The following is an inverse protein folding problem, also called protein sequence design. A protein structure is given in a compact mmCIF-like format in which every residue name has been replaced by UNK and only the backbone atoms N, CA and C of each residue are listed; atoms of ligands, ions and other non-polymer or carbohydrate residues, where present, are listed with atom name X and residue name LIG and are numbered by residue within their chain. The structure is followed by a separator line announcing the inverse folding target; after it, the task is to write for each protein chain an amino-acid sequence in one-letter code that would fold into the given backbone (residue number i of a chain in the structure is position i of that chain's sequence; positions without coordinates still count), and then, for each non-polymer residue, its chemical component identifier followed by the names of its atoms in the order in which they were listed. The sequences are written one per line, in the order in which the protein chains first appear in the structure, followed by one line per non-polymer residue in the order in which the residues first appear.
data_IF_379725522181
#
_entry.id   IF_379725522181
#
_cell.length_a   1.000
_cell.length_b   1.000
_cell.length_c   1.000
_cell.angle_alpha   90.00
_cell.angle_beta   90.00
_cell.angle_gamma   90.00
#
_symmetry.space_group_name_H-M   'P 1'
#
loop_
_entity.id
_entity.type
_entity.pdbx_description
1 polymer ?
#
# COMPACT_ATOMS: atom_id res chain seq x y z
N UNK A 1 -20.59 17.98 -21.68
CA UNK A 1 -19.93 18.60 -20.96
C UNK A 1 -20.72 18.51 -18.91
N UNK A 2 -21.62 18.51 -18.64
CA UNK A 2 -22.61 17.96 -17.96
C UNK A 2 -22.08 17.15 -17.56
N UNK A 3 -22.13 15.78 -18.16
CA UNK A 3 -21.76 14.16 -18.01
C UNK A 3 -20.43 13.69 -18.22
N UNK A 4 -19.36 14.73 -17.73
CA UNK A 4 -18.08 14.84 -18.06
C UNK A 4 -17.36 13.80 -18.81
N UNK A 5 -17.97 13.19 -19.57
CA UNK A 5 -17.85 12.62 -20.96
C UNK A 5 -16.76 13.23 -21.74
N UNK A 6 -16.78 14.62 -21.85
CA UNK A 6 -16.03 15.27 -23.05
C UNK A 6 -15.03 15.14 -23.89
N UNK A 7 -16.03 14.61 -24.81
CA UNK A 7 -15.37 14.02 -26.07
C UNK A 7 -14.02 15.12 -26.95
N UNK A 8 -14.17 16.03 -26.94
CA UNK A 8 -13.46 16.56 -27.26
C UNK A 8 -13.44 16.93 -28.68
N UNK A 9 -14.09 16.55 -29.47
CA UNK A 9 -14.41 16.44 -30.75
C UNK A 9 -14.83 18.09 -31.14
N UNK A 10 -15.81 18.55 -30.74
CA UNK A 10 -15.82 19.82 -30.87
C UNK A 10 -15.78 20.93 -29.44
N UNK A 11 -15.23 21.47 -29.62
CA UNK A 11 -14.70 22.97 -28.16
C UNK A 11 -14.92 24.00 -28.70
N UNK A 12 -15.39 24.95 -27.94
CA UNK A 12 -15.15 26.26 -27.73
C UNK A 12 -13.82 27.48 -28.09
N UNK A 13 -13.80 27.43 -28.97
CA UNK A 13 -12.32 28.31 -29.53
C UNK A 13 -12.86 30.14 -29.22
N UNK A 14 -13.71 30.33 -29.39
CA UNK A 14 -13.98 31.76 -28.47
C UNK A 14 -14.02 32.26 -26.83
N UNK A 15 -13.47 33.45 -26.93
CA UNK A 15 -13.32 33.88 -25.51
C UNK A 15 -14.59 33.80 -24.74
N UNK A 16 -15.51 34.16 -25.44
CA UNK A 16 -16.85 34.41 -24.62
C UNK A 16 -17.19 32.72 -24.34
N UNK A 17 -16.73 32.06 -25.34
CA UNK A 17 -17.76 30.62 -25.20
C UNK A 17 -16.84 29.55 -24.28
N UNK A 18 -15.54 30.15 -24.07
CA UNK A 18 -15.22 29.57 -23.19
C UNK A 18 -15.64 29.84 -21.78
N UNK A 19 -15.62 31.55 -21.51
CA UNK A 19 -16.26 31.53 -20.34
C UNK A 19 -17.61 31.10 -19.77
N UNK A 20 -18.59 31.23 -20.91
CA UNK A 20 -20.04 30.63 -20.52
C UNK A 20 -19.59 29.17 -20.58
N UNK A 21 -18.56 28.11 -21.08
CA UNK A 21 -18.21 26.48 -21.14
C UNK A 21 -17.89 26.41 -19.11
N UNK A 22 -17.28 27.29 -18.55
CA UNK A 22 -16.56 27.54 -17.09
C UNK A 22 -18.00 27.32 -16.57
N UNK A 23 -18.81 28.37 -17.03
CA UNK A 23 -20.17 28.23 -15.93
C UNK A 23 -20.73 27.58 -15.95
N UNK A 24 -21.41 27.05 -16.59
CA UNK A 24 -21.92 25.91 -17.53
C UNK A 24 -21.83 24.61 -16.59
N UNK A 25 -20.14 24.21 -16.84
CA UNK A 25 -19.97 23.21 -16.12
C UNK A 25 -20.45 23.18 -14.33
N UNK A 26 -19.48 23.95 -13.69
CA UNK A 26 -19.90 24.23 -12.65
C UNK A 26 -21.40 24.14 -12.25
N UNK A 27 -22.12 24.68 -12.72
CA UNK A 27 -23.36 24.67 -12.52
C UNK A 27 -24.28 23.03 -12.81
N UNK A 28 -23.79 22.90 -13.91
CA UNK A 28 -24.43 21.55 -14.69
C UNK A 28 -23.80 20.17 -14.28
N UNK A 29 -22.72 20.19 -13.93
CA UNK A 29 -22.34 18.53 -12.98
C UNK A 29 -23.09 18.41 -12.19
N UNK A 30 -23.08 19.46 -11.05
CA UNK A 30 -23.90 18.73 -9.93
C UNK A 30 -25.12 18.58 -9.90
N UNK A 31 -26.22 19.44 -10.62
CA UNK A 31 -26.95 19.47 -11.62
C UNK A 31 -27.27 17.55 -12.02
N UNK A 32 -26.74 17.41 -12.85
CA UNK A 32 -26.32 16.06 -13.32
C UNK A 32 -26.50 15.22 -12.54
N UNK A 33 -25.50 15.30 -11.63
CA UNK A 33 -25.07 14.37 -10.56
C UNK A 33 -26.67 13.99 -9.26
N UNK A 34 -27.35 15.26 -9.12
CA UNK A 34 -28.32 14.91 -8.56
C UNK A 34 -29.48 14.35 -9.70
N UNK A 35 -29.23 14.49 -10.85
CA UNK A 35 -30.15 13.76 -11.88
C UNK A 35 -29.62 12.23 -12.09
N UNK A 36 -28.90 12.12 -12.14
CA UNK A 36 -27.78 10.56 -12.08
C UNK A 36 -28.49 10.15 -10.61
N UNK A 37 -27.97 10.22 -8.99
CA UNK A 37 -28.47 10.00 -8.19
C UNK A 37 -30.21 9.79 -8.14
N UNK A 38 -30.83 10.51 -8.30
CA UNK A 38 -32.76 10.15 -8.86
C UNK A 38 -33.20 8.52 -9.64
N UNK A 39 -32.10 8.96 -10.58
CA UNK A 39 -32.59 7.69 -11.85
C UNK A 39 -31.91 6.35 -11.15
N UNK A 40 -30.69 6.81 -10.54
CA UNK A 40 -30.05 5.91 -9.64
C UNK A 40 -30.98 4.61 -9.09
N UNK A 41 -32.23 5.54 -8.07
CA UNK A 41 -33.04 5.43 -7.05
C UNK A 41 -33.79 4.80 -7.62
N UNK A 42 -34.55 5.28 -8.68
CA UNK A 42 -35.48 4.55 -9.63
C UNK A 42 -34.87 3.08 -9.85
N UNK A 43 -33.56 2.89 -10.79
CA UNK A 43 -33.32 2.30 -11.57
C UNK A 43 -33.22 0.67 -10.47
N UNK A 44 -32.65 1.02 -9.35
CA UNK A 44 -32.25 0.36 -7.92
C UNK A 44 -33.83 0.15 -7.53
N UNK A 45 -34.79 0.77 -7.60
CA UNK A 45 -36.09 0.36 -6.72
C UNK A 45 -36.41 -0.88 -7.79
N UNK A 46 -36.63 -0.88 -9.14
CA UNK A 46 -36.79 -1.88 -10.25
C UNK A 46 -35.84 -2.71 -10.15
N UNK A 47 -34.88 -2.86 -10.16
CA UNK A 47 -34.31 -4.06 -9.60
C UNK A 47 -34.40 -4.70 -8.45
N UNK A 48 -34.09 -3.93 -7.65
CA UNK A 48 -34.56 -4.63 -5.93
C UNK A 48 -36.01 -5.58 -6.05
N UNK A 49 -37.11 -4.77 -6.95
CA UNK A 49 -38.42 -5.59 -7.13
C UNK A 49 -37.99 -6.90 -7.95
N UNK A 50 -37.31 -6.83 -9.19
CA UNK A 50 -36.95 -7.78 -9.98
C UNK A 50 -36.27 -8.89 -9.34
N UNK A 51 -34.93 -8.46 -8.10
CA UNK A 51 -34.33 -9.19 -7.45
C UNK A 51 -35.53 -9.96 -6.12
N UNK A 52 -36.03 -9.47 -5.50
CA UNK A 52 -37.27 -9.91 -4.52
C UNK A 52 -38.34 -11.00 -4.97
N UNK A 53 -38.39 -10.79 -6.14
CA UNK A 53 -39.28 -11.87 -7.03
C UNK A 53 -38.16 -12.98 -7.65
N UNK A 54 -36.60 -12.95 -8.01
CA UNK A 54 -35.90 -14.16 -8.28
C UNK A 54 -35.55 -14.37 -6.69
N UNK A 55 -35.47 -14.24 -5.61
CA UNK A 55 -35.22 -14.51 -4.73
C UNK A 55 -36.17 -15.10 -3.84
N UNK A 56 -37.91 -15.13 -4.31
CA UNK A 56 -38.79 -15.66 -3.39
C UNK A 56 -39.10 -16.92 -4.07
N UNK A 57 -38.53 -17.25 -5.54
CA UNK A 57 -38.44 -17.72 -6.60
C UNK A 57 -36.79 -19.12 -5.91
N UNK A 58 -35.79 -18.77 -5.73
CA UNK A 58 -34.79 -19.74 -5.12
C UNK A 58 -35.06 -20.25 -3.64
N UNK A 59 -35.54 -19.06 -2.61
CA UNK A 59 -36.20 -19.55 -1.38
C UNK A 59 -36.86 -21.23 -1.39
N UNK A 60 -37.73 -20.98 -2.16
CA UNK A 60 -38.54 -22.35 -2.89
C UNK A 60 -37.24 -23.56 -3.09
N UNK A 61 -35.75 -23.35 -3.30
CA UNK A 61 -34.82 -23.92 -3.60
C UNK A 61 -33.95 -24.37 -2.48
N UNK A 62 -34.15 -24.30 -1.17
CA UNK A 62 -33.25 -24.15 0.25
C UNK A 62 -32.13 -24.20 0.08
N UNK A 63 -32.23 -22.45 -0.75
CA UNK A 63 -30.36 -22.20 -0.97
C UNK A 63 -29.82 -21.56 0.06
N UNK A 64 -29.22 -21.70 0.59
CA UNK A 64 -28.51 -20.16 2.04
C UNK A 64 -28.92 -18.86 0.90
N UNK A 65 -29.39 -17.65 2.35
CA UNK A 65 -29.14 -16.38 1.87
C UNK A 65 -27.66 -15.44 1.54
N UNK A 66 -27.16 -15.73 1.78
CA UNK A 66 -25.29 -15.40 1.10
C UNK A 66 -24.96 -15.66 -0.03
N UNK A 67 -25.67 -16.89 -0.83
CA UNK A 67 -25.53 -17.23 -2.18
C UNK A 67 -26.47 -16.64 -2.49
N UNK A 68 -27.09 -16.48 -2.09
CA UNK A 68 -28.89 -15.73 -2.95
C UNK A 68 -28.11 -14.33 -3.29
N UNK A 69 -27.51 -13.85 -2.67
CA UNK A 69 -26.93 -12.08 -2.80
C UNK A 69 -26.27 -11.92 -3.61
N UNK A 70 -25.03 -13.43 -3.68
CA UNK A 70 -24.32 -13.26 -4.64
C UNK A 70 -24.83 -13.78 -5.66
N UNK A 71 -25.69 -14.28 -5.96
CA UNK A 71 -26.00 -14.67 -7.49
C UNK A 71 -26.90 -13.53 -8.19
N UNK A 72 -27.92 -13.02 -7.42
CA UNK A 72 -28.79 -11.93 -7.16
C UNK A 72 -27.84 -10.94 -7.72
N UNK A 73 -26.89 -10.82 -7.14
CA UNK A 73 -25.78 -9.56 -7.83
C UNK A 73 -25.54 -9.95 -9.12
N UNK A 74 -24.64 -10.82 -9.49
CA UNK A 74 -24.07 -11.44 -10.56
C UNK A 74 -24.87 -11.58 -11.77
N UNK A 75 -26.19 -11.73 -11.42
CA UNK A 75 -27.06 -12.02 -12.56
C UNK A 75 -27.70 -9.85 -12.86
N UNK A 76 -27.69 -9.71 -11.58
CA UNK A 76 -27.93 -7.93 -12.08
C UNK A 76 -27.01 -7.29 -12.90
N UNK A 77 -25.51 -7.68 -12.51
CA UNK A 77 -24.37 -7.32 -14.00
C UNK A 77 -24.32 -8.05 -14.75
N UNK A 78 -24.80 -8.90 -15.24
CA UNK A 78 -24.99 -9.91 -16.65
C UNK A 78 -26.22 -9.42 -17.41
N UNK A 79 -27.29 -9.07 -16.56
CA UNK A 79 -28.21 -8.33 -17.16
C UNK A 79 -28.07 -6.85 -17.64
N UNK A 80 -27.85 -6.18 -16.68
CA UNK A 80 -27.12 -5.04 -17.42
C UNK A 80 -26.16 -4.60 -18.90
N UNK A 81 -25.24 -5.82 -18.34
CA UNK A 81 -24.07 -5.69 -19.83
C UNK A 81 -25.12 -6.12 -21.00
N UNK A 82 -25.59 -6.81 -20.67
CA UNK A 82 -26.45 -7.34 -22.08
C UNK A 82 -27.16 -5.98 -22.63
N UNK A 83 -27.91 -5.18 -21.53
CA UNK A 83 -29.05 -4.05 -21.60
C UNK A 83 -27.97 -2.97 -22.29
N UNK A 84 -27.08 -2.77 -21.61
CA UNK A 84 -26.32 -1.31 -21.30
C UNK A 84 -25.21 -1.81 -22.32
N UNK A 85 -24.21 -2.40 -22.48
CA UNK A 85 -23.56 -2.83 -23.13
C UNK A 85 -23.86 -3.12 -24.95
N UNK A 86 -24.04 -5.01 -24.88
CA UNK A 86 -24.18 -5.34 -25.70
C UNK A 86 -25.48 -5.04 -26.70
N UNK A 87 -26.35 -4.67 -26.18
CA UNK A 87 -27.47 -4.64 -27.11
C UNK A 87 -27.08 -3.36 -27.94
N UNK A 88 -26.39 -2.29 -27.04
CA UNK A 88 -26.38 -1.10 -28.03
C UNK A 88 -25.31 -1.16 -29.08
N UNK A 89 -24.08 -1.90 -28.61
CA UNK A 89 -23.06 -1.63 -29.53
C UNK A 89 -23.32 -2.71 -30.76
N UNK A 90 -24.42 -3.71 -30.87
CA UNK A 90 -24.95 -4.14 -31.62
C UNK A 90 -25.65 -2.93 -32.62
N UNK A 91 -26.20 -1.99 -32.02
CA UNK A 91 -27.12 -0.84 -32.94
C UNK A 91 -25.97 -0.57 -33.22
N UNK A 92 -25.33 0.72 -32.52
CA UNK A 92 -23.95 1.04 -32.86
C UNK A 92 -23.05 0.63 -34.50
N UNK A 93 -22.80 -0.82 -34.19
CA UNK A 93 -22.59 -1.23 -35.74
C UNK A 93 -23.00 -0.96 -36.34
N UNK A 94 -24.23 -1.58 -36.69
CA UNK A 94 -25.31 -1.15 -37.39
C UNK A 94 -25.69 -0.10 -37.58
N UNK A 95 -25.67 1.21 -37.23
CA UNK A 95 -26.18 2.74 -37.34
C UNK A 95 -24.86 3.33 -38.22
N UNK A 96 -23.87 2.83 -37.00
CA UNK A 96 -22.50 3.98 -37.47
C UNK A 96 -21.91 3.10 -38.35
N UNK A 97 -21.98 1.86 -38.80
CA UNK A 97 -20.91 1.02 -39.27
C UNK A 97 -19.82 0.25 -39.06
N UNK A 98 -19.58 0.64 -37.48
CA UNK A 98 -18.11 0.30 -36.84
C UNK A 98 -17.96 -1.20 -36.29
N UNK A 99 -16.72 -1.62 -36.34
CA UNK A 99 -16.26 -3.31 -36.58
C UNK A 99 -16.88 -3.44 -34.95
N UNK A 100 -17.74 -4.51 -34.78
CA UNK A 100 -17.58 -4.78 -33.29
C UNK A 100 -16.94 -4.94 -31.79
N UNK A 101 -15.54 -4.64 -32.30
CA UNK A 101 -14.91 -4.07 -30.97
C UNK A 101 -14.80 -2.95 -31.34
N UNK A 102 -14.78 -1.75 -31.86
CA UNK A 102 -15.12 -0.45 -31.68
C UNK A 102 -16.60 0.00 -31.28
N UNK A 103 -17.33 -0.45 -31.50
CA UNK A 103 -18.48 -0.22 -31.13
C UNK A 103 -18.41 0.00 -29.34
N UNK A 104 -18.02 -1.66 -29.22
CA UNK A 104 -18.07 -2.20 -27.40
C UNK A 104 -16.82 -1.29 -26.89
N UNK A 105 -15.75 -0.95 -27.90
CA UNK A 105 -15.06 0.42 -26.85
C UNK A 105 -15.73 1.30 -26.71
N UNK A 106 -16.40 2.36 -27.93
CA UNK A 106 -17.17 3.42 -27.58
C UNK A 106 -18.05 3.37 -26.58
N UNK A 107 -18.59 1.91 -26.48
CA UNK A 107 -19.82 2.16 -25.46
C UNK A 107 -19.35 1.87 -23.77
N UNK A 108 -18.35 1.02 -23.58
CA UNK A 108 -16.89 1.25 -22.22
C UNK A 108 -16.80 2.62 -22.37
N UNK A 109 -16.19 3.12 -22.92
CA UNK A 109 -15.32 4.57 -22.86
C UNK A 109 -16.16 5.58 -22.66
N UNK A 110 -17.49 5.66 -22.90
CA UNK A 110 -18.88 6.54 -23.20
C UNK A 110 -19.69 6.22 -21.23
N UNK A 111 -19.51 4.67 -20.96
CA UNK A 111 -19.99 4.92 -19.56
C UNK A 111 -19.51 4.94 -18.68
N UNK A 112 -18.23 4.41 -18.83
CA UNK A 112 -16.89 4.85 -17.90
C UNK A 112 -16.30 6.23 -17.74
N UNK A 113 -17.12 7.02 -18.46
CA UNK A 113 -17.12 8.86 -19.03
C UNK A 113 -15.42 9.03 -19.03
N UNK A 114 -14.84 7.92 -19.44
CA UNK A 114 -13.42 8.27 -19.91
C UNK A 114 -13.58 9.20 -21.31
N UNK A 115 -14.34 9.38 -21.91
CA UNK A 115 -15.01 9.92 -23.67
C UNK A 115 -14.20 10.78 -24.42
N UNK A 116 -13.10 9.50 -24.71
CA UNK A 116 -11.91 9.99 -25.86
C UNK A 116 -12.10 10.96 -27.09
N UNK A 117 -13.42 9.88 -27.00
CA UNK A 117 -13.96 10.95 -28.65
C UNK A 117 -13.50 10.90 -29.84
N UNK A 118 -12.81 9.71 -30.20
CA UNK A 118 -12.18 9.12 -31.06
C UNK A 118 -13.62 8.52 -31.89
N UNK A 119 -14.25 8.22 -31.32
CA UNK A 119 -15.88 7.72 -31.75
C UNK A 119 -16.74 8.15 -30.68
N UNK A 120 -17.80 9.05 -31.79
CA UNK A 120 -18.81 9.51 -31.37
C UNK A 120 -19.73 9.18 -32.32
N UNK A 121 -21.20 8.96 -31.35
CA UNK A 121 -22.53 8.37 -32.21
C UNK A 121 -23.23 9.57 -32.65
N UNK A 122 -23.68 9.34 -33.57
CA UNK A 122 -24.14 11.12 -34.24
C UNK A 122 -23.53 11.95 -34.91
N UNK A 123 -21.85 11.59 -35.33
CA UNK A 123 -21.16 12.65 -35.67
C UNK A 123 -20.52 12.36 -36.84
N UNK A 124 -21.05 11.46 -37.70
CA UNK A 124 -20.59 11.35 -38.85
C UNK A 124 -21.49 11.89 -40.02
N UNK A 125 -21.10 12.38 -41.11
CA UNK A 125 -22.41 12.86 -42.18
C UNK A 125 -23.37 12.11 -43.24
N UNK A 126 -23.43 11.10 -41.90
CA UNK A 126 -24.82 9.77 -42.51
C UNK A 126 -26.00 10.48 -42.24
N UNK A 127 -26.71 10.00 -43.21
CA UNK A 127 -28.60 10.27 -42.68
C UNK A 127 -28.69 9.64 -41.22
N UNK A 128 -28.94 10.36 -40.34
CA UNK A 128 -29.89 9.38 -39.31
C UNK A 128 -31.17 9.57 -39.17
N UNK A 129 -31.40 9.12 -38.30
CA UNK A 129 -33.59 8.91 -37.88
C UNK A 129 -32.93 10.04 -36.78
N UNK A 130 -34.11 11.08 -36.75
CA UNK A 130 -34.30 12.24 -35.67
C UNK A 130 -34.38 11.80 -34.45
N UNK A 131 -34.72 10.62 -34.11
CA UNK A 131 -34.92 10.14 -32.47
C UNK A 131 -33.88 9.47 -32.71
N UNK A 132 -32.67 9.41 -32.93
CA UNK A 132 -31.16 8.48 -33.14
C UNK A 132 -30.38 9.30 -32.09
N UNK A 133 -30.25 10.35 -32.19
CA UNK A 133 -29.26 11.35 -30.55
C UNK A 133 -30.30 11.51 -29.57
N UNK A 134 -31.78 11.33 -29.45
CA UNK A 134 -32.08 11.86 -28.43
C UNK A 134 -32.14 10.69 -27.36
N UNK A 135 -32.38 9.11 -28.25
CA UNK A 135 -32.45 7.63 -27.37
C UNK A 135 -31.31 7.13 -27.44
N UNK A 136 -29.87 8.18 -27.94
CA UNK A 136 -28.23 7.70 -27.36
C UNK A 136 -28.14 8.34 -26.02
N UNK A 137 -28.79 9.76 -26.14
CA UNK A 137 -28.48 10.60 -24.99
C UNK A 137 -29.51 9.76 -23.80
N UNK A 138 -30.63 9.46 -24.14
CA UNK A 138 -31.43 8.64 -22.93
C UNK A 138 -30.25 7.59 -21.99
N UNK A 139 -30.00 6.41 -23.44
CA UNK A 139 -29.26 5.64 -23.10
C UNK A 139 -27.66 6.06 -22.61
N UNK A 140 -27.06 6.90 -22.36
CA UNK A 140 -26.15 7.86 -21.71
C UNK A 140 -26.50 7.65 -20.44
N UNK A 141 -27.59 8.30 -20.18
CA UNK A 141 -28.08 8.91 -18.75
C UNK A 141 -28.31 7.83 -18.32
N UNK A 142 -29.51 6.56 -18.33
CA UNK A 142 -29.30 5.94 -17.65
C UNK A 142 -28.27 4.27 -17.76
N UNK A 143 -27.33 4.40 -18.59
CA UNK A 143 -26.42 3.73 -18.68
C UNK A 143 -25.42 4.02 -17.43
N UNK A 144 -25.09 5.43 -17.53
CA UNK A 144 -24.24 6.10 -16.67
C UNK A 144 -24.54 5.96 -14.94
N UNK A 145 -26.08 6.10 -14.47
CA UNK A 145 -26.53 5.56 -13.44
C UNK A 145 -26.09 3.98 -13.28
N UNK A 146 -26.30 3.32 -14.40
CA UNK A 146 -26.30 1.82 -14.32
C UNK A 146 -24.74 1.70 -13.82
N UNK A 147 -24.06 2.31 -14.32
CA UNK A 147 -22.23 2.18 -14.13
C UNK A 147 -22.01 2.96 -12.73
N UNK A 148 -22.67 4.18 -12.68
CA UNK A 148 -22.47 4.18 -11.21
C UNK A 148 -22.27 3.66 -10.27
N UNK A 149 -23.60 2.14 -10.24
CA UNK A 149 -23.85 1.37 -9.40
C UNK A 149 -22.90 0.30 -9.34
N UNK A 150 -22.69 0.14 -10.29
CA UNK A 150 -21.29 -0.94 -10.29
C UNK A 150 -20.15 -0.53 -10.08
N UNK A 151 -19.86 0.62 -10.28
CA UNK A 151 -18.93 1.66 -9.39
C UNK A 151 -18.93 1.28 -8.01
N UNK A 152 -19.45 1.35 -7.26
CA UNK A 152 -20.05 1.80 -6.14
C UNK A 152 -20.25 0.31 -5.52
N UNK A 153 -20.42 -0.85 -6.09
CA UNK A 153 -20.61 -2.15 -5.37
C UNK A 153 -19.41 -2.76 -5.65
N UNK A 154 -18.64 -2.45 -6.75
CA UNK A 154 -16.84 -2.86 -6.68
C UNK A 154 -16.40 -2.53 -5.19
N UNK A 155 -16.62 -0.94 -5.33
CA UNK A 155 -15.99 -0.02 -4.51
C UNK A 155 -15.81 -0.41 -2.62
N UNK A 156 -17.68 -1.06 -2.63
CA UNK A 156 -17.53 -1.90 -1.86
C UNK A 156 -17.10 -3.29 -1.23
N UNK A 157 -17.43 -3.59 -2.46
CA UNK A 157 -16.13 -5.11 -2.34
C UNK A 157 -14.69 -4.92 -2.37
N UNK A 158 -14.24 -4.11 -2.67
CA UNK A 158 -12.87 -3.63 -2.49
C UNK A 158 -12.80 -3.37 -0.95
N UNK A 159 -13.40 -2.28 -0.37
CA UNK A 159 -13.34 -1.88 1.12
C UNK A 159 -13.29 -3.39 1.93
N UNK A 160 -14.31 -4.65 1.33
CA UNK A 160 -14.27 -5.69 2.11
C UNK A 160 -12.78 -6.34 2.27
N UNK A 161 -12.16 -6.56 0.55
CA UNK A 161 -11.12 -7.04 0.63
C UNK A 161 -10.18 -6.25 1.74
N UNK A 162 -10.28 -5.12 1.27
CA UNK A 162 -9.35 -4.15 2.00
C UNK A 162 -9.17 -4.52 3.49
N UNK A 163 -10.29 -4.98 4.15
CA UNK A 163 -10.57 -5.33 5.70
C UNK A 163 -9.84 -6.59 6.04
N UNK A 164 -10.30 -7.12 5.43
CA UNK A 164 -9.69 -8.91 5.28
C UNK A 164 -8.47 -8.81 5.43
N UNK A 165 -7.57 -8.15 4.39
CA UNK A 165 -6.31 -8.04 4.25
C UNK A 165 -5.37 -7.39 5.25
N UNK A 166 -6.26 -6.06 6.12
CA UNK A 166 -5.66 -5.69 7.20
C UNK A 166 -5.59 -6.17 7.74
N UNK A 167 -6.30 -7.12 8.57
CA UNK A 167 -6.73 -8.10 9.45
C UNK A 167 -5.73 -9.40 9.57
N UNK A 168 -5.27 -9.88 7.88
CA UNK A 168 -4.53 -11.09 8.27
C UNK A 168 -2.86 -10.28 8.47
N UNK A 169 -2.70 -9.38 7.71
CA UNK A 169 -1.48 -8.29 7.72
C UNK A 169 -1.24 -8.26 9.52
N UNK A 170 -2.17 -7.75 10.14
CA UNK A 170 -2.32 -7.34 11.37
C UNK A 170 -1.93 -7.96 12.26
N UNK A 171 -2.61 -9.82 11.95
CA UNK A 171 -2.10 -11.24 12.41
C UNK A 171 -0.84 -11.43 12.33
N UNK A 172 -0.56 -11.19 11.16
CA UNK A 172 1.08 -11.68 10.89
C UNK A 172 2.20 -10.78 11.92
N UNK A 173 1.19 -9.61 11.47
CA UNK A 173 2.30 -8.71 12.69
C UNK A 173 2.66 -8.60 14.30
N UNK A 174 1.15 -9.18 14.70
CA UNK A 174 1.67 -9.74 16.03
C UNK A 174 2.17 -11.09 15.89
N UNK A 175 1.85 -12.05 15.60
CA UNK A 175 2.40 -13.00 15.73
C UNK A 175 3.77 -12.79 15.63
N UNK A 176 4.55 -12.16 14.42
CA UNK A 176 5.71 -11.56 14.36
C UNK A 176 6.79 -10.84 15.61
N UNK A 177 5.69 -10.24 16.19
CA UNK A 177 6.00 -9.11 17.36
C UNK A 177 6.51 -10.70 18.88
N UNK A 178 5.00 -11.12 18.75
CA UNK A 178 5.89 -11.97 20.15
C UNK A 178 6.55 -12.75 19.75
N UNK A 179 6.88 -13.53 18.55
CA UNK A 179 7.75 -14.44 18.44
C UNK A 179 9.25 -13.46 18.56
N UNK A 180 9.34 -12.53 18.34
CA UNK A 180 10.61 -11.59 18.22
C UNK A 180 11.02 -10.98 19.74
N UNK A 181 9.83 -10.61 20.58
CA UNK A 181 9.71 -10.66 22.32
C UNK A 181 10.24 -11.55 22.95
N UNK A 182 9.69 -13.20 22.68
CA UNK A 182 10.16 -14.64 23.10
C UNK A 182 11.49 -14.63 22.69
N UNK A 183 12.16 -14.53 21.42
CA UNK A 183 13.26 -14.47 20.91
C UNK A 183 14.22 -13.73 21.97
N UNK A 184 13.88 -12.56 22.26
CA UNK A 184 14.53 -11.86 22.78
C UNK A 184 14.85 -11.98 24.37
N UNK A 185 14.04 -12.70 24.80
CA UNK A 185 13.54 -12.68 26.41
C UNK A 185 14.41 -14.05 26.97
N UNK A 186 14.39 -15.42 25.70
CA UNK A 186 15.33 -16.59 25.72
C UNK A 186 16.64 -16.02 25.64
N UNK A 187 16.92 -15.22 25.23
CA UNK A 187 18.69 -15.11 24.61
C UNK A 187 19.11 -13.97 25.84
N UNK A 188 17.83 -13.08 26.02
CA UNK A 188 18.21 -12.44 27.89
C UNK A 188 18.61 -13.53 28.71
N UNK A 189 17.69 -14.37 28.79
CA UNK A 189 17.64 -15.25 30.43
C UNK A 189 19.43 -15.93 29.63
N UNK A 190 19.28 -16.78 28.98
CA UNK A 190 20.36 -17.59 28.60
C UNK A 190 21.76 -16.73 28.60
N UNK A 191 21.46 -15.53 28.28
CA UNK A 191 22.85 -14.73 28.91
C UNK A 191 23.16 -14.90 30.10
N UNK A 192 21.96 -14.12 30.89
CA UNK A 192 21.84 -14.30 32.50
C UNK A 192 22.90 -15.57 32.84
N UNK A 193 22.45 -16.40 32.49
CA UNK A 193 22.85 -17.93 33.29
C UNK A 193 24.34 -17.76 32.76
N UNK A 194 24.56 -17.56 31.50
CA UNK A 194 25.89 -17.89 31.41
C UNK A 194 26.66 -16.99 32.15
N UNK A 195 26.40 -15.93 32.08
CA UNK A 195 27.26 -14.76 33.11
C UNK A 195 27.57 -15.34 34.75
N UNK A 196 26.39 -15.91 35.03
CA UNK A 196 26.29 -16.51 36.67
C UNK A 196 27.43 -17.38 36.23
N UNK A 197 27.11 -18.60 35.81
CA UNK A 197 28.49 -19.63 35.63
C UNK A 197 29.98 -18.93 35.59
N UNK A 198 30.06 -17.92 34.45
CA UNK A 198 31.36 -17.47 34.11
C UNK A 198 31.85 -16.64 35.22
N UNK A 199 30.77 -16.35 36.35
CA UNK A 199 31.24 -15.33 37.11
C UNK A 199 31.93 -16.32 38.60
N UNK A 200 30.87 -17.51 38.63
CA UNK A 200 31.18 -18.18 39.52
C UNK A 200 32.44 -18.95 39.25
N UNK A 201 32.54 -19.62 38.10
CA UNK A 201 34.30 -19.74 37.74
C UNK A 201 34.90 -19.13 37.90
N UNK A 202 34.87 -17.74 37.66
CA UNK A 202 35.79 -17.18 38.19
C UNK A 202 36.09 -16.86 39.24
N UNK A 203 34.96 -16.93 40.30
CA UNK A 203 35.24 -17.05 41.69
C UNK A 203 35.92 -18.50 42.28
N UNK A 204 35.50 -19.39 41.51
CA UNK A 204 35.85 -20.65 42.03
C UNK A 204 37.42 -20.94 41.96
N UNK A 205 38.45 -20.49 40.86
CA UNK A 205 39.40 -20.02 39.84
C UNK A 205 40.13 -19.33 41.17
N UNK A 206 39.38 -18.00 41.42
CA UNK A 206 40.80 -16.98 42.46
C UNK A 206 40.57 -18.14 43.85
N UNK A 207 39.44 -18.71 43.84
CA UNK A 207 39.82 -18.97 45.93
C UNK A 207 40.94 -20.23 45.66
N UNK A 208 41.09 -20.82 44.20
CA UNK A 208 41.81 -22.08 44.32
C UNK A 208 43.22 -21.14 44.36
N UNK A 209 43.89 -20.70 43.42
CA UNK A 209 44.81 -19.41 43.79
C UNK A 209 44.96 -18.84 44.66
N UNK A 210 44.04 -18.09 45.79
CA UNK A 210 44.56 -17.55 47.25
C UNK A 210 44.88 -18.95 47.77
N UNK A 211 44.25 -19.80 48.08
CA UNK A 211 44.90 -21.84 48.81
C UNK A 211 45.95 -21.73 48.49
N UNK A 212 46.18 -21.82 46.93
CA UNK A 212 47.24 -22.26 46.72
C UNK A 212 48.51 -21.38 46.73
N UNK A 213 48.48 -19.88 46.76
CA UNK A 213 49.58 -19.33 47.40
C UNK A 213 49.72 -18.91 49.01
N UNK A 214 48.25 -19.50 49.72
CA UNK A 214 48.87 -19.29 50.77
C UNK A 214 49.86 -20.71 51.08
N UNK A 215 49.37 -21.92 50.76
CA UNK A 215 50.21 -23.22 50.87
C UNK A 215 51.49 -23.07 50.52
N UNK A 216 52.04 -21.71 49.37
CA UNK A 216 52.94 -21.69 49.09
C UNK A 216 53.89 -20.85 49.83
N UNK A 217 52.98 -20.15 50.07
CA UNK A 217 53.57 -18.83 51.70
C UNK A 217 54.02 -19.15 52.77
N UNK A 218 53.48 -20.65 53.55
CA UNK A 218 53.57 -21.81 54.27
C UNK A 218 54.75 -22.53 54.20
N UNK A 219 54.70 -22.90 53.04
CA UNK A 219 55.63 -24.12 52.59
C UNK A 219 57.02 -22.84 52.56
N UNK A 220 56.86 -21.62 52.08
CA UNK A 220 58.57 -20.87 52.06
C UNK A 220 58.52 -20.64 53.56
N UNK A 221 58.05 -20.61 54.92
CA UNK A 221 58.49 -20.34 55.96
C UNK A 221 59.00 -21.75 56.70
N UNK A 222 58.47 -22.93 56.41
CA UNK A 222 59.80 -24.14 56.97
C UNK A 222 61.09 -24.05 56.77
N UNK A 223 61.66 -23.10 55.80
CA UNK A 223 63.22 -23.34 55.88
C UNK A 223 63.36 -21.82 56.97
N UNK A 224 63.83 -22.31 58.01
CA UNK A 224 64.39 -20.91 59.18
C UNK A 224 66.18 -20.92 58.99
N UNK A 225 65.82 -19.32 58.48
CA UNK A 225 67.02 -18.64 59.10
C UNK A 225 68.62 -18.96 58.91
N UNK A 226 69.55 -17.87 59.17
CA UNK A 226 70.05 -16.57 58.53
C UNK A 226 71.49 -16.40 59.09
N UNK A 227 72.19 -15.93 57.87
CA UNK A 227 73.59 -14.82 58.40
C UNK A 227 73.99 -14.30 57.00
N UNK A 228 73.92 -13.04 57.62
CA UNK A 228 75.64 -12.25 56.83
C UNK A 228 76.49 -12.67 55.75
N UNK A 229 77.42 -11.55 54.97
CA UNK A 229 77.20 -10.29 54.89
C UNK A 229 77.71 -9.26 53.52
N UNK A 230 77.60 -8.47 53.41
CA UNK A 230 78.42 -7.40 52.67
C UNK A 230 78.99 -7.58 51.46
N UNK A 231 78.97 -6.75 50.26
CA UNK A 231 79.04 -5.51 49.91
C UNK A 231 79.03 -4.71 49.13
N UNK A 232 78.60 -3.58 48.03
CA UNK A 232 78.28 -2.79 47.37
C UNK A 232 78.32 -3.31 45.69
N UNK A 233 77.59 -2.96 45.11
CA UNK A 233 77.68 -1.30 44.24
C UNK A 233 76.49 -0.90 43.19
N UNK A 234 76.22 -0.30 43.42
CA UNK A 234 75.76 0.68 42.90
C UNK A 234 74.81 0.50 41.26
N UNK A 235 73.61 0.61 40.63
CA UNK A 235 73.27 1.61 39.73
C UNK A 235 71.50 1.81 39.40
N UNK A 236 70.54 2.70 39.45
CA UNK A 236 69.25 3.09 38.67
C UNK A 236 68.33 2.46 39.39
N UNK A 237 67.65 3.47 39.95
CA UNK A 237 66.58 4.21 39.69
C UNK A 237 65.13 3.69 39.01
N UNK A 238 64.01 3.43 39.94
CA UNK A 238 62.92 4.41 40.04
C UNK A 238 62.20 4.64 38.77
N UNK A 239 60.79 4.22 38.65
CA UNK A 239 59.29 5.07 38.33
C UNK A 239 58.64 4.77 38.57
N UNK A 240 57.40 5.58 39.22
CA UNK A 240 56.55 5.30 39.25
C UNK A 240 55.98 6.07 38.53
N UNK A 241 54.32 5.65 38.39
CA UNK A 241 52.99 6.63 38.01
C UNK A 241 52.91 7.31 36.74
N UNK A 242 52.14 7.11 36.21
CA UNK A 242 50.92 7.80 35.25
C UNK A 242 51.03 8.55 33.69
N UNK A 243 50.22 8.61 33.29
CA UNK A 243 49.57 8.89 31.68
C UNK A 243 50.42 10.06 31.58
N UNK A 244 49.95 10.21 29.91
CA UNK A 244 49.31 9.69 29.24
C UNK A 244 50.03 10.08 27.65
N UNK A 245 48.68 10.06 26.52
CA UNK A 245 49.12 10.54 25.25
C UNK A 245 49.55 11.26 23.92
N UNK A 246 49.41 10.85 22.85
CA UNK A 246 49.23 11.85 21.99
C UNK A 246 50.30 11.03 20.34
N UNK A 247 49.55 10.43 19.22
CA UNK A 247 49.86 10.81 18.28
C UNK A 247 51.38 10.22 17.45
N UNK A 248 50.84 9.59 15.85
CA UNK A 248 51.49 10.50 14.73
C UNK A 248 51.77 9.68 13.84
N UNK A 249 51.18 9.05 12.79
CA UNK A 249 51.78 8.59 11.56
C UNK A 249 53.28 8.37 10.87
N UNK A 250 53.52 7.09 9.94
CA UNK A 250 53.31 7.09 8.67
C UNK A 250 53.43 6.09 8.29
N UNK A 251 51.95 5.66 7.11
CA UNK A 251 52.03 5.75 5.67
C UNK A 251 53.07 4.82 4.98
N UNK A 252 52.28 3.74 4.46
CA UNK A 252 52.81 3.36 2.84
C UNK A 252 51.31 2.79 2.12
N UNK A 253 51.53 3.04 1.29
CA UNK A 253 50.61 3.20 0.13
C UNK A 253 50.08 1.83 -0.83
N UNK A 254 49.03 1.72 -0.66
CA UNK A 254 49.35 1.48 -2.48
C UNK A 254 47.04 0.53 -2.88
N UNK A 255 47.29 1.57 -3.92
CA UNK A 255 45.65 1.96 -4.53
C UNK A 255 45.08 0.45 -5.27
N UNK A 256 43.83 0.53 -5.21
CA UNK A 256 42.80 1.37 -6.04
C UNK A 256 41.95 0.69 -6.47
N UNK A 257 40.47 1.19 -6.50
CA UNK A 257 39.25 1.19 -7.16
C UNK A 257 38.21 1.73 -6.93
N UNK A 258 37.13 2.68 -6.88
CA UNK A 258 36.11 3.44 -6.69
C UNK A 258 35.25 3.00 -8.34
N UNK A 259 34.13 2.93 -7.79
CA UNK A 259 33.22 4.18 -7.83
C UNK A 259 32.16 4.21 -7.43
N UNK A 260 31.54 5.69 -6.40
CA UNK A 260 30.56 6.67 -6.58
C UNK A 260 29.26 5.66 -6.16
N UNK A 261 28.65 5.63 -5.51
CA UNK A 261 27.10 7.11 -5.58
C UNK A 261 26.63 7.83 -4.16
N UNK A 262 26.31 8.53 -4.22
CA UNK A 262 26.17 9.65 -3.51
C UNK A 262 24.91 9.69 -3.08
N UNK A 263 24.45 10.30 -1.99
CA UNK A 263 23.61 10.35 -1.50
C UNK A 263 23.47 11.39 -0.83
N UNK A 264 22.93 12.91 -1.20
CA UNK A 264 23.10 14.07 -0.35
C UNK A 264 21.85 14.10 1.14
N UNK A 265 22.65 14.93 1.69
CA UNK A 265 22.09 14.94 3.52
C UNK A 265 21.74 16.38 3.41
N UNK A 266 20.58 16.12 3.11
CA UNK A 266 19.14 17.50 3.95
C UNK A 266 19.42 18.53 4.86
N UNK A 267 20.13 19.74 4.50
CA UNK A 267 20.19 21.02 5.02
C UNK A 267 18.78 21.77 5.34
N UNK A 268 18.83 21.79 6.72
CA UNK A 268 17.71 22.75 7.10
C UNK A 268 18.23 24.32 6.76
N UNK A 269 17.49 24.67 5.72
CA UNK A 269 17.66 26.02 6.45
C UNK A 269 16.71 27.49 7.03
N UNK A 270 17.24 27.30 8.26
CA UNK A 270 16.48 29.11 9.19
C UNK A 270 16.46 30.14 8.28
N UNK A 271 15.58 31.05 8.24
CA UNK A 271 15.05 32.43 8.60
C UNK A 271 15.47 33.18 7.40
N UNK A 272 15.11 34.27 6.61
CA UNK A 272 15.12 35.67 6.62
C UNK A 272 13.97 36.15 5.55
N UNK A 273 12.99 36.23 6.12
CA UNK A 273 12.94 38.26 5.81
C UNK A 273 11.32 38.54 5.61
#
# INVERSE_FOLDING_TARGET
VVCNLGFGNISPRTQGGKIFCIIYALLGIPLFGFLLAGVGDQLGTIFGKGIAKVEDTFVKWNVSQTKIRIISTIIFILFGCVLFVALPAVIFKHIEGWSTLDAIYFVVITLTTIGFGDYVAGGSDIEYLDFYKPVVWFWILVGLAYFAAVLSMIGDWLRVISKKTKEEVGEFRAHAAEWTANVTAEFKETRRRLSVEIYDKFQRATSIKRKLSAELAVSHNQDLTPCKRTLSVNHLTSEKDILPALTKTDNIYMNGLTPHCAAEEIAVIENIK
#
